data_IF_814999651206
#
_entry.id   IF_814999651206
#
_cell.length_a   1.000
_cell.length_b   1.000
_cell.length_c   1.000
_cell.angle_alpha   90.00
_cell.angle_beta   90.00
_cell.angle_gamma   90.00
#
_symmetry.space_group_name_H-M   'P 1'
#
loop_
_entity.id
_entity.type
_entity.pdbx_description
1 polymer ?
#
# COMPACT_ATOMS: atom_id res chain seq x y z
N UNK A 1 -10.12 24.68 20.51
CA UNK A 1 -11.46 24.96 21.90
C UNK A 1 -11.10 24.83 23.16
N UNK A 2 -11.22 26.18 24.18
CA UNK A 2 -11.07 26.02 25.21
C UNK A 2 -11.93 25.18 26.08
N UNK A 3 -11.27 24.32 26.47
CA UNK A 3 -11.86 23.57 27.81
C UNK A 3 -12.09 23.70 29.15
N UNK A 4 -10.83 25.06 29.61
CA UNK A 4 -10.97 25.47 30.83
C UNK A 4 -12.21 26.39 31.17
N UNK A 5 -12.84 26.94 30.24
CA UNK A 5 -13.74 28.14 30.61
C UNK A 5 -15.16 27.64 30.93
N UNK A 6 -15.42 26.50 31.33
CA UNK A 6 -16.56 25.69 31.63
C UNK A 6 -16.04 25.46 33.54
N UNK A 7 -15.28 25.28 33.71
CA UNK A 7 -14.62 24.65 35.28
C UNK A 7 -14.74 26.50 35.96
N UNK A 8 -15.08 27.47 35.65
CA UNK A 8 -15.10 28.35 36.07
C UNK A 8 -16.05 29.08 36.82
N UNK A 9 -16.38 28.68 38.11
CA UNK A 9 -17.72 29.46 38.61
C UNK A 9 -18.17 30.89 38.57
N UNK A 10 -18.95 30.76 37.96
CA UNK A 10 -19.68 32.25 37.17
C UNK A 10 -21.52 32.22 37.87
N UNK A 11 -21.56 33.61 38.41
CA UNK A 11 -23.14 33.51 38.74
C UNK A 11 -24.10 33.94 38.59
N UNK A 12 -23.83 34.24 36.81
CA UNK A 12 -25.06 34.03 35.81
C UNK A 12 -24.42 33.37 34.62
N UNK A 13 -24.77 32.34 34.07
CA UNK A 13 -24.02 31.43 33.26
C UNK A 13 -24.62 32.47 31.56
N UNK A 14 -25.95 32.78 32.00
CA UNK A 14 -26.13 33.36 30.05
C UNK A 14 -25.62 35.05 30.03
N UNK A 15 -25.25 35.54 31.20
CA UNK A 15 -24.30 37.03 30.67
C UNK A 15 -23.02 36.54 30.62
N UNK A 16 -22.31 35.35 31.38
CA UNK A 16 -20.96 34.59 31.17
C UNK A 16 -20.74 34.43 29.49
N UNK A 17 -21.89 33.68 28.78
CA UNK A 17 -21.90 33.31 27.86
C UNK A 17 -22.40 34.32 26.63
N UNK A 18 -22.76 35.38 26.83
CA UNK A 18 -22.98 36.31 26.07
C UNK A 18 -21.93 37.42 25.82
N UNK A 19 -21.23 37.50 27.22
CA UNK A 19 -19.36 38.54 27.14
C UNK A 19 -18.96 37.39 26.53
N UNK A 20 -18.54 36.18 26.81
CA UNK A 20 -17.66 35.17 25.81
C UNK A 20 -18.00 35.33 24.08
N UNK A 21 -19.17 35.11 24.08
CA UNK A 21 -19.47 35.34 22.86
C UNK A 21 -18.81 36.61 21.91
N UNK A 22 -19.54 37.76 22.77
CA UNK A 22 -19.29 39.02 22.27
C UNK A 22 -17.57 39.07 21.74
N UNK A 23 -16.96 38.82 23.20
CA UNK A 23 -15.50 38.74 23.33
C UNK A 23 -14.63 37.69 22.08
N UNK A 24 -15.58 36.36 21.50
CA UNK A 24 -15.06 35.50 20.77
C UNK A 24 -14.97 36.64 19.21
N UNK A 25 -16.46 37.43 18.99
CA UNK A 25 -17.05 37.62 17.26
C UNK A 25 -15.49 38.97 17.43
N UNK A 26 -15.52 39.24 18.78
CA UNK A 26 -14.21 40.39 18.79
C UNK A 26 -12.67 40.28 18.42
N UNK A 27 -12.58 39.45 18.53
CA UNK A 27 -11.02 38.52 18.29
C UNK A 27 -11.51 38.00 16.63
N UNK A 28 -12.27 37.55 15.94
CA UNK A 28 -12.31 36.99 14.94
C UNK A 28 -12.66 38.30 14.06
N UNK A 29 -13.13 39.62 14.07
CA UNK A 29 -12.83 40.53 13.48
C UNK A 29 -11.44 40.72 13.33
N UNK A 30 -10.67 40.63 14.65
CA UNK A 30 -9.17 41.47 14.28
C UNK A 30 -8.86 40.69 13.97
N UNK A 31 -8.66 38.87 13.96
CA UNK A 31 -8.07 38.00 13.03
C UNK A 31 -8.02 38.05 11.78
N UNK A 32 -9.46 38.36 10.97
CA UNK A 32 -9.58 39.32 9.42
C UNK A 32 -9.25 40.44 9.35
N UNK A 33 -8.87 41.43 10.46
CA UNK A 33 -8.69 42.32 10.10
C UNK A 33 -7.04 42.68 9.81
N UNK A 34 -6.30 41.71 10.94
CA UNK A 34 -5.22 42.16 11.17
C UNK A 34 -4.13 41.68 9.41
N UNK A 35 -3.27 42.66 9.15
CA UNK A 35 -2.88 42.80 8.60
C UNK A 35 -1.47 41.85 8.38
N UNK A 36 -0.71 40.91 7.33
CA UNK A 36 0.35 39.96 7.81
C UNK A 36 1.37 40.86 7.82
N UNK A 37 2.57 40.67 8.56
CA UNK A 37 3.48 41.26 9.09
C UNK A 37 4.51 40.88 8.01
N UNK A 38 4.46 39.78 7.66
CA UNK A 38 5.95 38.72 7.03
C UNK A 38 4.88 38.55 5.66
N UNK A 39 5.94 38.75 4.70
CA UNK A 39 5.89 37.77 3.38
C UNK A 39 5.68 36.97 3.31
N UNK A 40 4.59 35.97 3.26
CA UNK A 40 4.34 34.67 3.07
C UNK A 40 3.93 34.12 1.87
N UNK A 41 4.09 34.95 0.71
CA UNK A 41 4.50 34.51 -0.76
C UNK A 41 5.62 33.72 -1.09
N UNK A 42 5.53 32.97 -1.52
CA UNK A 42 6.04 31.81 -2.36
C UNK A 42 7.61 32.63 -3.07
N UNK A 43 8.43 32.11 -2.95
CA UNK A 43 9.83 33.14 -3.53
C UNK A 43 9.66 33.27 -5.22
N UNK A 44 9.89 34.15 -6.07
CA UNK A 44 9.75 33.98 -7.42
C UNK A 44 10.93 33.02 -7.95
N UNK A 45 11.55 32.70 -7.45
CA UNK A 45 13.07 32.46 -7.72
C UNK A 45 13.08 30.81 -8.15
N UNK A 46 11.49 29.82 -7.68
CA UNK A 46 11.88 28.21 -8.24
C UNK A 46 11.52 27.94 -9.43
N UNK A 47 11.13 28.61 -10.34
CA UNK A 47 10.98 28.09 -11.71
C UNK A 47 12.10 27.96 -12.58
N UNK A 48 13.30 28.19 -12.64
CA UNK A 48 14.88 28.10 -13.02
C UNK A 48 15.38 26.60 -12.40
N UNK A 49 14.95 26.25 -11.33
CA UNK A 49 15.62 25.14 -10.87
C UNK A 49 14.79 24.06 -11.15
N UNK A 50 13.49 24.36 -11.68
CA UNK A 50 12.35 22.99 -11.37
C UNK A 50 12.22 22.71 -12.71
N UNK A 51 12.70 22.87 -14.28
CA UNK A 51 12.56 22.72 -15.28
C UNK A 51 13.47 21.54 -15.61
N UNK A 52 14.99 21.99 -15.34
CA UNK A 52 15.94 20.60 -16.04
C UNK A 52 16.86 19.80 -14.97
N UNK A 53 16.32 18.66 -14.59
CA UNK A 53 17.42 18.23 -13.93
C UNK A 53 18.77 17.73 -14.77
N UNK A 54 19.77 18.65 -14.19
CA UNK A 54 21.22 18.34 -15.24
C UNK A 54 21.60 17.31 -14.93
N UNK A 55 21.38 16.51 -13.52
CA UNK A 55 21.85 15.78 -12.98
C UNK A 55 21.48 14.34 -13.65
N UNK A 56 19.61 14.07 -13.58
CA UNK A 56 19.06 12.89 -14.55
C UNK A 56 19.54 12.91 -16.12
N UNK A 57 19.66 14.47 -16.70
CA UNK A 57 20.36 14.54 -17.76
C UNK A 57 21.61 13.28 -18.13
N UNK A 58 22.60 13.96 -17.71
CA UNK A 58 24.29 13.41 -17.70
C UNK A 58 24.07 12.01 -16.84
N UNK A 59 22.63 11.85 -16.31
CA UNK A 59 22.77 9.95 -15.98
C UNK A 59 22.48 9.10 -17.06
N UNK A 60 21.32 9.30 -17.82
CA UNK A 60 20.74 9.66 -18.67
C UNK A 60 22.01 8.92 -20.08
N UNK A 61 22.46 10.19 -20.21
CA UNK A 61 24.10 10.20 -21.43
C UNK A 61 25.34 9.45 -21.23
N UNK A 62 25.50 9.11 -20.19
CA UNK A 62 26.43 8.18 -19.44
C UNK A 62 25.69 6.46 -19.17
N UNK A 63 24.17 6.07 -18.81
CA UNK A 63 24.00 5.06 -19.43
C UNK A 63 23.58 4.87 -20.93
N UNK A 64 23.24 5.62 -21.54
CA UNK A 64 23.40 5.31 -22.90
C UNK A 64 24.12 5.27 -23.70
N UNK A 65 25.87 5.69 -23.09
CA UNK A 65 26.75 5.62 -23.73
C UNK A 65 27.66 4.45 -23.29
N UNK A 66 27.31 4.13 -22.13
CA UNK A 66 27.63 2.38 -21.64
C UNK A 66 26.51 1.47 -22.75
N UNK A 67 25.34 1.41 -22.90
CA UNK A 67 24.51 0.54 -23.79
C UNK A 67 25.18 0.38 -24.85
N UNK A 68 25.67 1.56 -25.91
CA UNK A 68 25.90 1.72 -27.02
C UNK A 68 27.87 1.35 -27.27
N UNK A 69 28.42 1.42 -26.38
CA UNK A 69 29.83 0.27 -26.07
C UNK A 69 29.14 -1.10 -25.89
N UNK A 70 28.63 -1.49 -25.04
CA UNK A 70 28.53 -3.09 -25.07
C UNK A 70 27.87 -3.73 -26.04
N UNK A 71 26.61 -2.22 -26.91
CA UNK A 71 25.96 -3.24 -27.95
C UNK A 71 27.11 -3.21 -28.50
N UNK A 72 28.18 -2.51 -29.37
CA UNK A 72 29.26 -2.82 -30.36
C UNK A 72 30.31 -3.54 -29.70
N UNK A 73 30.53 -3.55 -28.30
CA UNK A 73 31.29 -5.12 -28.33
C UNK A 73 30.67 -6.42 -28.68
N UNK A 74 29.43 -6.52 -28.31
CA UNK A 74 28.66 -7.73 -28.66
C UNK A 74 28.33 -7.89 -30.08
N UNK A 75 28.03 -6.94 -31.02
CA UNK A 75 28.06 -6.83 -32.40
C UNK A 75 29.73 -7.51 -32.77
N UNK A 76 30.67 -6.94 -32.51
CA UNK A 76 32.27 -7.39 -32.85
C UNK A 76 32.18 -8.94 -32.56
N UNK A 77 31.54 -9.05 -31.15
CA UNK A 77 31.95 -10.74 -30.62
C UNK A 77 30.99 -11.78 -31.55
N UNK A 78 29.89 -11.26 -31.98
CA UNK A 78 28.72 -11.63 -32.75
C UNK A 78 29.55 -11.88 -34.51
N UNK A 79 30.07 -10.86 -34.79
CA UNK A 79 30.55 -10.74 -36.13
C UNK A 79 31.56 -11.94 -36.24
N UNK A 80 32.30 -12.22 -35.41
CA UNK A 80 33.30 -12.65 -34.70
C UNK A 80 33.24 -14.51 -35.29
N UNK A 81 32.08 -15.06 -34.39
CA UNK A 81 31.65 -15.74 -33.96
C UNK A 81 31.04 -16.51 -35.08
N UNK A 82 30.31 -15.60 -35.96
CA UNK A 82 29.59 -15.54 -37.59
C UNK A 82 30.88 -16.04 -38.73
N UNK A 83 31.74 -15.12 -38.50
CA UNK A 83 33.14 -15.34 -39.75
C UNK A 83 34.05 -16.78 -39.09
N UNK A 84 33.68 -17.08 -37.95
CA UNK A 84 34.49 -18.20 -37.36
C UNK A 84 33.68 -19.48 -37.48
N UNK A 85 33.69 -20.20 -39.11
CA UNK A 85 32.98 -21.56 -39.49
C UNK A 85 33.46 -22.26 -37.97
N UNK A 86 32.38 -22.81 -37.41
CA UNK A 86 32.02 -23.83 -36.43
C UNK A 86 32.96 -25.37 -36.51
N UNK A 87 33.93 -25.48 -35.86
CA UNK A 87 34.91 -26.85 -36.16
C UNK A 87 33.56 -27.56 -35.76
N UNK A 88 34.38 -28.88 -35.95
CA UNK A 88 33.27 -30.11 -35.41
C UNK A 88 33.60 -30.13 -33.78
N UNK A 89 35.36 -29.72 -33.73
CA UNK A 89 35.62 -29.66 -32.12
C UNK A 89 35.04 -28.29 -31.39
N UNK A 90 34.30 -27.59 -31.95
CA UNK A 90 33.86 -26.46 -30.87
C UNK A 90 32.46 -26.72 -30.78
N UNK A 91 31.64 -27.38 -31.51
CA UNK A 91 30.60 -28.29 -31.16
C UNK A 91 30.11 -28.71 -30.60
N UNK A 92 31.74 -29.73 -29.88
CA UNK A 92 31.84 -30.84 -29.08
C UNK A 92 32.21 -30.02 -27.98
N UNK A 93 33.24 -29.15 -27.86
CA UNK A 93 33.82 -28.30 -26.65
C UNK A 93 32.60 -27.91 -26.11
N UNK A 94 31.53 -27.14 -26.87
CA UNK A 94 30.28 -26.14 -26.09
C UNK A 94 29.30 -27.21 -25.68
N UNK A 95 29.25 -28.46 -26.36
CA UNK A 95 27.77 -28.96 -25.77
C UNK A 95 28.80 -30.06 -24.28
N UNK A 96 30.31 -30.32 -24.35
CA UNK A 96 30.93 -30.74 -23.34
C UNK A 96 30.36 -29.40 -22.44
N UNK A 97 31.12 -28.17 -22.45
CA UNK A 97 30.88 -27.02 -21.46
C UNK A 97 29.54 -26.78 -20.99
N UNK A 98 27.94 -26.87 -21.65
CA UNK A 98 27.31 -27.06 -21.48
C UNK A 98 26.67 -28.20 -20.66
N UNK A 99 26.91 -29.43 -20.42
CA UNK A 99 26.67 -30.41 -20.18
C UNK A 99 27.84 -30.37 -18.27
N UNK A 100 28.54 -30.26 -18.59
CA UNK A 100 29.71 -29.90 -17.46
C UNK A 100 29.23 -28.17 -16.81
N UNK A 101 28.92 -26.69 -17.47
CA UNK A 101 28.43 -26.11 -16.63
C UNK A 101 26.79 -26.18 -15.88
N UNK A 102 27.21 -26.57 -14.95
CA UNK A 102 26.07 -26.63 -13.77
C UNK A 102 26.81 -25.23 -13.36
N UNK A 103 25.80 -24.56 -13.54
CA UNK A 103 25.80 -22.64 -12.83
C UNK A 103 26.58 -22.67 -11.51
N UNK A 104 28.27 -22.33 -11.73
CA UNK A 104 28.41 -21.98 -10.56
C UNK A 104 28.23 -21.72 -9.20
N UNK A 105 26.96 -20.73 -9.66
CA UNK A 105 26.15 -20.20 -8.22
C UNK A 105 25.09 -21.90 -7.87
N UNK A 106 25.10 -22.70 -8.54
CA UNK A 106 23.23 -23.70 -8.71
C UNK A 106 23.46 -24.20 -6.70
N UNK A 107 24.72 -24.16 -6.34
CA UNK A 107 24.81 -24.55 -4.75
C UNK A 107 24.31 -23.71 -3.94
N UNK A 108 24.91 -22.45 -4.33
CA UNK A 108 24.80 -21.09 -3.73
C UNK A 108 23.27 -20.67 -3.58
N UNK A 109 22.96 -21.05 -4.75
CA UNK A 109 21.66 -20.36 -4.88
C UNK A 109 20.36 -21.44 -4.01
N UNK A 110 20.96 -22.44 -4.58
CA UNK A 110 19.78 -23.82 -3.96
C UNK A 110 20.07 -23.41 -2.27
N UNK A 111 21.41 -22.97 -1.69
CA UNK A 111 21.17 -22.92 -0.03
C UNK A 111 20.09 -21.57 0.81
N UNK A 112 20.89 -20.60 -0.58
CA UNK A 112 19.71 -19.32 -0.18
C UNK A 112 18.48 -19.38 -0.45
N UNK A 113 18.18 -20.29 -1.32
CA UNK A 113 16.62 -21.02 -1.94
C UNK A 113 16.08 -21.35 -0.23
N UNK A 114 16.53 -22.14 0.36
CA UNK A 114 16.45 -23.16 1.14
C UNK A 114 16.31 -22.38 2.54
N UNK A 115 17.35 -20.95 2.34
CA UNK A 115 17.25 -20.36 3.96
C UNK A 115 15.84 -19.54 3.93
N UNK A 116 15.69 -18.79 2.48
CA UNK A 116 14.39 -18.01 2.14
C UNK A 116 12.74 -18.65 2.46
N UNK A 117 13.35 -19.89 2.02
CA UNK A 117 12.24 -21.04 2.35
C UNK A 117 11.86 -20.98 4.12
N UNK A 118 13.21 -21.49 4.59
CA UNK A 118 12.95 -21.48 6.20
C UNK A 118 12.59 -20.43 7.26
N UNK A 119 13.05 -19.13 6.66
CA UNK A 119 12.59 -17.95 7.07
C UNK A 119 11.24 -17.42 7.13
N UNK A 120 10.75 -17.70 5.95
CA UNK A 120 9.05 -17.58 5.62
C UNK A 120 8.47 -18.38 6.50
N UNK A 121 8.24 -19.77 6.14
CA UNK A 121 8.09 -20.34 7.38
C UNK A 121 8.32 -19.99 8.28
N UNK A 122 9.34 -19.33 9.06
CA UNK A 122 9.43 -19.08 10.42
C UNK A 122 8.45 -18.00 10.56
N UNK A 123 8.72 -16.95 9.52
CA UNK A 123 7.82 -15.33 9.29
C UNK A 123 5.92 -15.93 9.29
N UNK A 124 5.74 -16.83 8.77
CA UNK A 124 4.39 -17.26 8.62
C UNK A 124 3.55 -17.36 9.86
N UNK A 125 4.48 -18.82 10.93
CA UNK A 125 4.07 -19.16 12.14
C UNK A 125 4.12 -18.38 13.16
N UNK A 126 5.19 -17.06 12.77
CA UNK A 126 5.15 -16.25 13.46
C UNK A 126 3.64 -15.06 13.57
N UNK A 127 3.19 -15.16 12.43
CA UNK A 127 2.04 -14.02 12.16
C UNK A 127 0.90 -14.89 12.29
N UNK A 128 0.82 -16.25 11.98
CA UNK A 128 -0.34 -16.83 12.48
C UNK A 128 -0.52 -17.13 14.11
N UNK A 129 0.62 -17.38 14.79
CA UNK A 129 0.66 -17.27 16.22
C UNK A 129 0.47 -16.16 16.97
N UNK A 130 0.67 -14.85 16.47
CA UNK A 130 0.45 -13.79 16.93
C UNK A 130 -0.70 -13.35 17.15
N UNK A 131 -1.01 -13.03 18.67
CA UNK A 131 -2.61 -12.79 18.39
C UNK A 131 -3.34 -10.99 17.94
N UNK A 132 -4.09 -10.23 17.67
CA UNK A 132 -3.98 -9.49 17.14
C UNK A 132 -4.25 -8.30 18.31
N UNK A 133 -3.89 -7.62 18.69
CA UNK A 133 -3.40 -6.56 19.70
C UNK A 133 -4.30 -5.42 19.86
N UNK A 134 -5.43 -5.40 18.61
CA UNK A 134 -6.55 -5.00 18.46
C UNK A 134 -8.00 -5.86 18.42
N UNK A 135 -9.04 -5.90 19.39
CA UNK A 135 -9.86 -6.71 19.23
C UNK A 135 -11.21 -5.56 18.45
N UNK A 136 -11.01 -5.87 17.19
CA UNK A 136 -11.96 -4.61 16.45
C UNK A 136 -13.68 -4.39 16.62
N UNK A 137 -14.04 -5.76 17.44
CA UNK A 137 -15.64 -5.69 17.78
C UNK A 137 -15.26 -5.14 19.48
N UNK A 138 -14.54 -5.10 20.33
CA UNK A 138 -14.23 -4.33 21.53
C UNK A 138 -14.13 -2.57 21.11
N UNK A 139 -13.24 -2.54 19.83
CA UNK A 139 -13.19 -1.02 19.58
C UNK A 139 -14.37 -0.20 18.68
N UNK A 140 -15.02 -1.31 18.17
CA UNK A 140 -16.31 -0.63 17.70
C UNK A 140 -16.84 -0.35 18.84
N UNK A 141 -17.52 -1.14 20.03
CA UNK A 141 -18.00 -1.00 21.19
C UNK A 141 -17.72 0.35 22.04
N UNK A 142 -16.37 0.33 22.53
CA UNK A 142 -15.75 1.59 22.68
C UNK A 142 -16.05 2.86 21.88
N UNK A 143 -15.48 2.60 20.80
CA UNK A 143 -16.57 4.02 20.25
C UNK A 143 -17.59 4.28 20.04
N UNK A 144 -18.88 3.41 19.97
CA UNK A 144 -20.24 3.78 20.11
C UNK A 144 -20.30 4.35 21.74
N UNK A 145 -19.78 3.60 22.83
CA UNK A 145 -20.01 4.33 24.13
C UNK A 145 -18.91 5.86 24.21
N UNK A 146 -17.83 5.78 23.77
CA UNK A 146 -17.23 7.28 23.62
C UNK A 146 -18.39 8.09 22.62
N UNK A 147 -19.25 7.85 21.57
CA UNK A 147 -19.73 8.52 20.81
C UNK A 147 -20.74 8.74 22.09
N UNK A 148 -21.40 7.89 22.62
CA UNK A 148 -22.78 7.97 23.63
C UNK A 148 -22.38 9.92 24.53
N UNK A 149 -21.12 9.45 25.41
CA UNK A 149 -20.36 10.13 26.51
C UNK A 149 -20.46 11.13 26.03
N UNK A 150 -19.82 11.40 24.59
CA UNK A 150 -19.32 12.69 23.53
C UNK A 150 -20.82 13.26 23.84
N UNK A 151 -21.62 12.74 22.96
CA UNK A 151 -23.52 13.50 23.02
C UNK A 151 -24.15 13.82 24.25
N UNK A 152 -23.70 13.00 25.39
CA UNK A 152 -24.36 14.09 26.57
C UNK A 152 -23.32 14.79 27.03
N UNK A 153 -22.38 14.95 26.88
CA UNK A 153 -21.16 15.77 27.35
C UNK A 153 -20.88 17.07 26.86
N UNK A 154 -21.18 16.73 25.46
CA UNK A 154 -20.75 18.18 24.82
C UNK A 154 -22.24 19.26 24.78
N UNK A 155 -21.77 20.52 24.82
CA UNK A 155 -22.53 21.82 24.72
C UNK A 155 -22.92 22.29 23.35
N UNK A 156 -21.95 21.76 22.67
CA UNK A 156 -21.89 22.10 20.68
C UNK A 156 -22.35 20.93 20.13
N UNK A 157 -22.98 21.37 19.09
CA UNK A 157 -23.53 20.10 18.49
C UNK A 157 -21.81 19.20 17.80
N UNK A 158 -21.71 18.09 18.40
CA UNK A 158 -20.49 17.26 17.46
C UNK A 158 -20.86 17.49 16.30
N UNK A 159 -20.26 17.74 15.33
CA UNK A 159 -20.09 17.22 13.66
C UNK A 159 -19.18 16.09 13.59
N UNK A 160 -19.53 14.75 14.23
CA UNK A 160 -18.92 13.97 13.90
C UNK A 160 -18.59 13.55 12.22
N UNK A 161 -17.45 14.10 11.58
CA UNK A 161 -17.51 13.93 10.01
C UNK A 161 -17.96 12.37 9.86
N UNK A 162 -18.84 12.15 9.15
CA UNK A 162 -19.52 11.24 8.83
C UNK A 162 -18.63 10.49 8.74
N UNK A 163 -18.85 9.06 8.93
CA UNK A 163 -17.72 8.02 8.02
C UNK A 163 -18.44 7.73 7.06
N UNK A 164 -18.27 8.54 5.90
CA UNK A 164 -18.70 8.31 4.13
C UNK A 164 -18.58 6.78 4.71
N UNK A 165 -19.80 5.90 3.89
CA UNK A 165 -19.78 4.51 4.01
C UNK A 165 -18.69 4.34 2.82
N UNK A 166 -17.61 3.74 3.29
CA UNK A 166 -16.74 2.97 2.33
C UNK A 166 -17.09 2.06 1.64
N UNK A 167 -17.34 2.16 -0.11
CA UNK A 167 -17.29 1.56 -0.74
C UNK A 167 -18.48 0.56 -0.94
N UNK A 168 -19.67 0.12 -1.81
CA UNK A 168 -20.97 -0.85 -1.75
C UNK A 168 -20.26 -2.21 -1.66
N UNK A 169 -20.37 -3.11 -1.12
CA UNK A 169 -20.38 -4.83 -1.02
C UNK A 169 -21.07 -4.81 -2.37
N UNK A 170 -20.03 -5.32 -3.21
CA UNK A 170 -19.99 -5.33 -4.47
C UNK A 170 -20.58 -7.21 -4.18
N UNK A 171 -22.01 -7.46 -4.51
CA UNK A 171 -22.99 -8.23 -4.82
C UNK A 171 -22.81 -9.15 -5.62
N UNK A 172 -21.92 -10.44 -4.12
CA UNK A 172 -21.25 -11.57 -5.44
C UNK A 172 -22.72 -12.57 -5.54
N UNK A 173 -23.35 -12.22 -6.46
CA UNK A 173 -24.12 -13.22 -7.04
C UNK A 173 -24.41 -14.20 -6.76
N UNK A 174 -25.31 -14.92 -6.06
CA UNK A 174 -25.30 -15.94 -6.03
C UNK A 174 -25.85 -17.21 -6.93
N UNK A 175 -24.87 -18.36 -7.47
CA UNK A 175 -24.72 -19.54 -8.25
C UNK A 175 -26.21 -19.94 -8.07
N UNK A 176 -27.30 -19.84 -8.60
CA UNK A 176 -28.35 -21.06 -8.20
C UNK A 176 -28.53 -22.29 -9.00
N UNK A 177 -27.53 -22.70 -8.13
CA UNK A 177 -28.06 -24.31 -8.12
C UNK A 177 -28.96 -24.73 -8.12
N UNK A 178 -29.74 -24.91 -8.86
CA UNK A 178 -31.14 -26.01 -9.32
C UNK A 178 -31.04 -27.31 -8.78
N UNK A 179 -31.64 -27.77 -7.46
CA UNK A 179 -31.33 -28.74 -6.73
C UNK A 179 -33.12 -29.29 -6.74
N UNK A 180 -33.59 -29.75 -8.03
CA UNK A 180 -35.23 -30.11 -8.38
C UNK A 180 -35.09 -31.62 -7.74
N UNK A 181 -35.61 -32.27 -7.15
CA UNK A 181 -35.87 -33.61 -6.35
C UNK A 181 -36.97 -34.14 -7.31
N UNK A 182 -36.72 -35.65 -7.52
CA UNK A 182 -38.28 -36.11 -8.12
C UNK A 182 -37.99 -37.30 -7.78
N UNK A 183 -38.48 -37.96 -6.56
CA UNK A 183 -38.55 -39.26 -6.22
C UNK A 183 -39.04 -40.20 -6.77
N UNK A 184 -38.49 -41.85 -6.42
CA UNK A 184 -39.07 -42.78 -6.15
C UNK A 184 -39.54 -43.42 -7.46
N UNK A 185 -38.79 -44.83 -8.13
CA UNK A 185 -39.36 -46.07 -7.70
C UNK A 185 -38.53 -47.36 -8.40
N UNK A 186 -38.34 -48.63 -7.74
CA UNK A 186 -38.23 -50.04 -7.66
C UNK A 186 -37.58 -50.83 -8.85
N UNK A 187 -37.29 -52.05 -8.57
CA UNK A 187 -36.67 -53.03 -8.82
C UNK A 187 -35.22 -52.92 -10.26
N UNK A 188 -34.48 -53.22 -10.17
CA UNK A 188 -34.26 -54.75 -9.84
C UNK A 188 -33.65 -55.60 -11.13
N UNK A 189 -32.28 -56.24 -10.07
CA UNK A 189 -32.08 -57.75 -11.22
C UNK A 189 -30.61 -57.49 -12.21
N UNK A 190 -29.65 -58.16 -11.97
CA UNK A 190 -29.21 -59.08 -12.43
C UNK A 190 -27.86 -58.88 -13.27
N UNK A 191 -26.65 -59.67 -12.89
CA UNK A 191 -25.49 -60.10 -14.05
C UNK A 191 -24.89 -58.95 -14.34
N UNK A 192 -23.34 -58.91 -14.27
CA UNK A 192 -22.78 -60.06 -14.51
C UNK A 192 -21.71 -59.98 -15.90
N UNK A 193 -20.31 -60.66 -15.21
CA UNK A 193 -19.77 -60.63 -17.29
C UNK A 193 -18.30 -59.66 -16.82
N UNK A 194 -17.60 -60.20 -16.21
CA UNK A 194 -15.86 -60.10 -16.88
C UNK A 194 -15.06 -58.76 -16.72
#
# INVERSE_FOLDING_TARGET
MDRGRRAMPTGNKACHERHVRKCQDLHRQQLTSIKSTIDNKPPKTLRAVAGTNAKKQQLMEDRYAQIERDNRILLEKMSTIMRSRPTVALAESVEAQARYAKSLNRESRKRELQRITRENARILAAIQSSEPVYNSGQWEREARDHERYLKNICEYPVSLLTRSPSVPEVDEGGDEGEGGGGGSAGRGGGGGGW
#
